data_IF_563605482464
#
_entry.id   IF_563605482464
#
_cell.length_a   1.000
_cell.length_b   1.000
_cell.length_c   1.000
_cell.angle_alpha   90.00
_cell.angle_beta   90.00
_cell.angle_gamma   90.00
#
_symmetry.space_group_name_H-M   'P 1'
#
loop_
_entity.id
_entity.type
_entity.pdbx_description
1 polymer ?
#
# COMPACT_ATOMS: atom_id res chain seq x y z
N UNK A 1 -1.51 -10.55 10.76
CA UNK A 1 -3.04 -10.02 11.65
C UNK A 1 -4.10 -10.27 10.49
N UNK A 2 -4.20 -9.96 9.57
CA UNK A 2 -5.39 -9.80 8.52
C UNK A 2 -5.20 -10.97 7.92
N UNK A 3 -3.80 -11.97 7.62
CA UNK A 3 -4.14 -13.18 7.44
C UNK A 3 -4.35 -14.29 7.56
N UNK A 4 -4.27 -14.20 9.15
CA UNK A 4 -4.71 -14.80 10.30
C UNK A 4 -6.13 -15.11 10.20
N UNK A 5 -7.27 -13.93 10.20
CA UNK A 5 -8.40 -14.09 10.05
C UNK A 5 -9.18 -14.36 8.77
N UNK A 6 -8.18 -14.14 7.55
CA UNK A 6 -8.39 -14.33 6.09
C UNK A 6 -8.55 -16.00 6.29
N UNK A 7 -7.76 -16.79 7.05
CA UNK A 7 -7.74 -18.54 7.36
C UNK A 7 -8.70 -19.30 8.30
N UNK A 8 -8.73 -18.45 9.21
CA UNK A 8 -9.80 -18.74 10.83
C UNK A 8 -11.13 -18.32 10.62
N UNK A 9 -11.34 -17.74 9.44
CA UNK A 9 -13.25 -17.28 9.43
C UNK A 9 -13.93 -18.59 9.11
N UNK A 10 -13.49 -19.43 8.93
CA UNK A 10 -14.48 -20.73 8.71
C UNK A 10 -14.47 -21.39 10.21
N UNK A 11 -14.57 -20.67 11.23
CA UNK A 11 -14.62 -21.81 12.26
C UNK A 11 -15.43 -20.79 13.54
N UNK A 12 -15.05 -19.60 13.64
CA UNK A 12 -15.79 -19.21 15.14
C UNK A 12 -16.14 -17.42 14.73
N UNK A 13 -17.35 -17.12 14.47
CA UNK A 13 -18.05 -15.55 14.50
C UNK A 13 -17.22 -15.34 13.10
N UNK A 14 -17.92 -15.80 11.97
CA UNK A 14 -17.24 -15.45 10.47
C UNK A 14 -17.55 -13.82 10.01
N UNK A 15 -18.58 -13.30 10.52
CA UNK A 15 -19.29 -12.21 9.73
C UNK A 15 -18.34 -10.97 10.68
N UNK A 16 -18.19 -11.30 12.07
CA UNK A 16 -17.47 -10.04 12.58
C UNK A 16 -15.76 -10.10 12.26
N UNK A 17 -14.81 -11.11 11.89
CA UNK A 17 -14.07 -11.02 11.45
C UNK A 17 -13.73 -10.49 9.77
N UNK A 18 -14.86 -11.06 9.41
CA UNK A 18 -14.87 -10.53 7.93
C UNK A 18 -15.18 -9.28 7.79
N UNK A 19 -16.12 -8.35 8.45
CA UNK A 19 -16.52 -6.89 8.82
C UNK A 19 -14.82 -6.33 9.46
N UNK A 20 -14.39 -7.10 10.34
CA UNK A 20 -12.86 -6.67 10.64
C UNK A 20 -11.99 -6.16 9.55
N UNK A 21 -12.08 -7.33 9.07
CA UNK A 21 -10.91 -7.38 7.42
C UNK A 21 -11.14 -6.40 6.49
N UNK A 22 -12.52 -6.57 5.91
CA UNK A 22 -13.27 -5.38 5.03
C UNK A 22 -12.71 -3.94 5.46
N UNK A 23 -13.11 -3.42 6.79
CA UNK A 23 -13.42 -2.42 7.24
C UNK A 23 -11.42 -2.09 7.03
N UNK A 24 -10.66 -2.66 7.76
CA UNK A 24 -9.26 -2.53 7.47
C UNK A 24 -8.72 -2.20 6.31
N UNK A 25 -8.89 -3.08 5.33
CA UNK A 25 -8.32 -3.04 3.70
C UNK A 25 -9.17 -1.76 3.28
N UNK A 26 -10.27 -1.70 3.35
CA UNK A 26 -10.78 -0.19 2.77
C UNK A 26 -10.01 0.55 3.29
N UNK A 27 -10.15 0.56 4.58
CA UNK A 27 -9.26 2.39 5.36
C UNK A 27 -7.56 1.93 4.61
N UNK A 28 -7.29 1.06 4.85
CA UNK A 28 -5.82 1.00 4.04
C UNK A 28 -5.88 1.33 2.60
N UNK A 29 -6.40 1.30 1.69
CA UNK A 29 -7.01 1.38 -0.12
C UNK A 29 -7.51 2.70 0.08
N UNK A 30 -7.90 3.45 0.86
CA UNK A 30 -8.34 4.99 1.40
C UNK A 30 -7.45 6.26 1.43
N UNK A 31 -6.70 5.39 2.54
CA UNK A 31 -5.62 6.23 3.29
C UNK A 31 -4.59 7.14 2.58
N UNK A 32 -3.52 7.65 3.48
CA UNK A 32 -2.69 8.26 2.61
C UNK A 32 -1.61 7.25 2.70
N UNK A 33 -1.64 5.69 3.48
CA UNK A 33 -0.40 5.07 3.36
C UNK A 33 -0.79 4.36 2.50
N UNK A 34 -1.76 4.48 1.00
CA UNK A 34 -1.97 3.56 -0.15
C UNK A 34 -1.65 5.21 -1.03
N UNK A 35 -0.45 4.98 -1.88
CA UNK A 35 -0.01 6.15 -3.38
C UNK A 35 -0.85 5.73 -4.56
N UNK A 36 -2.03 6.70 -4.07
CA UNK A 36 -2.63 6.98 -5.30
C UNK A 36 -2.64 7.12 -6.80
N UNK A 37 -1.45 7.20 -6.87
CA UNK A 37 -0.95 8.36 -8.34
C UNK A 37 0.54 6.86 -8.47
N UNK A 38 0.80 6.68 -8.10
CA UNK A 38 2.09 5.30 -8.57
C UNK A 38 1.50 4.28 -8.00
N UNK A 39 1.05 3.90 -7.16
CA UNK A 39 0.62 2.91 -6.48
C UNK A 39 1.53 2.20 -5.50
N UNK A 40 1.78 1.29 -5.26
CA UNK A 40 2.24 0.48 -3.67
C UNK A 40 1.58 1.21 -2.47
N UNK A 41 2.16 0.58 -1.81
CA UNK A 41 2.15 0.62 0.01
C UNK A 41 3.33 1.64 0.85
N UNK A 42 3.01 3.18 1.18
CA UNK A 42 4.30 2.93 2.31
C UNK A 42 4.16 2.63 3.52
N UNK A 43 5.72 2.27 4.26
CA UNK A 43 5.75 1.28 5.19
C UNK A 43 4.64 1.56 6.61
N UNK A 44 4.49 2.81 6.94
CA UNK A 44 3.77 3.40 7.63
C UNK A 44 2.94 4.53 7.77
N UNK A 45 1.93 4.76 8.69
CA UNK A 45 1.68 6.04 9.19
C UNK A 45 2.09 6.66 10.10
N UNK A 46 2.00 7.96 10.33
CA UNK A 46 2.53 8.46 11.68
C UNK A 46 1.80 9.52 12.56
N UNK A 47 0.75 9.67 11.94
CA UNK A 47 -0.55 9.54 12.47
C UNK A 47 -1.63 8.62 12.37
N UNK A 48 -2.91 8.65 13.46
CA UNK A 48 -3.70 7.60 14.06
C UNK A 48 -5.02 7.58 12.95
N UNK A 49 -5.61 8.38 11.84
CA UNK A 49 -6.24 8.84 10.70
C UNK A 49 -5.46 8.08 9.64
N UNK A 50 -4.43 7.37 9.54
CA UNK A 50 -3.82 7.14 8.15
C UNK A 50 -3.58 8.37 6.96
N UNK A 51 -3.55 9.21 7.44
CA UNK A 51 -3.49 10.54 6.23
C UNK A 51 -1.95 11.10 6.05
N UNK A 52 -1.03 11.07 6.73
CA UNK A 52 0.42 11.30 6.21
C UNK A 52 1.15 9.80 6.76
N UNK A 53 2.00 9.34 5.44
CA UNK A 53 2.71 8.39 5.46
C UNK A 53 3.93 8.82 5.81
N UNK A 54 5.19 7.66 6.07
CA UNK A 54 5.77 7.63 6.25
C UNK A 54 6.63 6.90 4.85
N UNK A 55 7.27 7.88 3.76
CA UNK A 55 7.34 7.63 2.78
C UNK A 55 8.10 6.76 1.68
N UNK A 56 8.47 5.99 2.67
CA UNK A 56 9.15 4.72 2.20
C UNK A 56 8.34 3.69 2.24
N UNK A 57 9.02 2.73 0.97
CA UNK A 57 8.28 1.49 0.50
C UNK A 57 8.67 0.81 0.15
N UNK A 58 8.79 -0.61 1.09
CA UNK A 58 9.21 -1.96 1.42
C UNK A 58 8.90 -2.67 0.03
N UNK A 59 10.00 -3.15 -0.27
CA UNK A 59 9.03 -4.64 -1.36
C UNK A 59 8.42 -5.54 -0.26
N UNK A 60 9.46 -6.18 0.76
CA UNK A 60 8.43 -7.02 1.69
C UNK A 60 6.96 -6.59 2.38
N UNK A 61 6.50 -5.13 2.44
CA UNK A 61 5.03 -4.99 2.86
C UNK A 61 4.31 -4.91 1.76
N UNK A 62 4.83 -4.87 0.38
CA UNK A 62 3.73 -4.21 -0.67
C UNK A 62 3.75 -6.18 -1.44
N UNK A 63 4.51 -7.15 -0.99
CA UNK A 63 4.44 -8.30 -1.09
C UNK A 63 3.85 -9.24 -0.75
N UNK A 64 3.25 -8.70 0.70
CA UNK A 64 2.36 -9.66 1.82
C UNK A 64 1.19 -9.02 1.55
N UNK A 65 1.19 -7.60 1.08
CA UNK A 65 -0.62 -7.07 0.93
C UNK A 65 -1.21 -7.40 -0.17
N UNK A 66 -0.06 -7.36 -1.10
CA UNK A 66 -0.69 -7.94 -2.57
C UNK A 66 -1.46 -9.53 -2.56
N UNK A 67 -0.54 -10.38 -1.48
CA UNK A 67 -1.17 -11.34 -0.85
C UNK A 67 -1.88 -11.62 -0.53
N UNK A 68 -2.48 -10.47 0.50
CA UNK A 68 -3.75 -10.25 1.40
C UNK A 68 -4.94 -9.95 1.03
N UNK A 69 -5.06 -9.08 -0.45
CA UNK A 69 -5.86 -8.47 -1.34
C UNK A 69 -6.27 -9.63 -2.49
N UNK A 70 -4.85 -10.13 -2.77
CA UNK A 70 -5.71 -11.57 -3.69
C UNK A 70 -6.38 -12.41 -2.85
N UNK A 71 -6.38 -12.36 -1.78
CA UNK A 71 -7.02 -13.54 -0.98
C UNK A 71 -8.51 -12.62 -0.42
N UNK A 72 -8.44 -11.48 -0.11
CA UNK A 72 -9.90 -10.92 -0.21
C UNK A 72 -10.53 -11.42 -1.32
N UNK A 73 -9.92 -10.47 -2.83
CA UNK A 73 -10.76 -10.78 -3.73
C UNK A 73 -11.21 -12.03 -3.82
N UNK A 74 -10.71 -12.83 -4.05
CA UNK A 74 -10.85 -14.41 -3.90
C UNK A 74 -12.20 -14.31 -3.45
N UNK A 75 -12.39 -14.26 -2.01
CA UNK A 75 -13.34 -14.83 -1.61
C UNK A 75 -14.43 -13.79 -1.76
N UNK A 76 -14.31 -12.51 -2.00
CA UNK A 76 -15.35 -11.50 -1.84
C UNK A 76 -15.85 -10.69 -3.52
N UNK A 77 -15.09 -11.28 -3.95
CA UNK A 77 -15.06 -10.69 -5.69
C UNK A 77 -15.21 -9.19 -5.61
N UNK A 78 -14.75 -8.33 -4.48
CA UNK A 78 -14.62 -6.43 -4.42
C UNK A 78 -13.53 -6.05 -5.60
N UNK A 79 -13.94 -5.09 -6.55
CA UNK A 79 -13.34 -4.67 -7.53
C UNK A 79 -12.37 -3.20 -6.99
N UNK A 80 -13.33 -2.68 -5.55
CA UNK A 80 -11.82 -2.12 -4.78
C UNK A 80 -10.38 -3.20 -4.95
N UNK A 81 -10.64 -4.49 -4.11
CA UNK A 81 -9.46 -5.11 -4.15
C UNK A 81 -8.23 -5.75 -5.45
N UNK A 82 -9.57 -5.92 -6.61
CA UNK A 82 -8.79 -6.48 -7.50
C UNK A 82 -8.17 -4.98 -7.92
N UNK A 83 -8.66 -3.66 -7.37
CA UNK A 83 -7.68 -2.32 -7.88
C UNK A 83 -6.63 -2.32 -7.04
N UNK A 84 -6.50 -2.98 -5.92
CA UNK A 84 -5.28 -2.37 -5.10
C UNK A 84 -3.99 -3.81 -5.48
N UNK A 85 -4.32 -5.25 -6.09
CA UNK A 85 -3.79 -6.13 -6.75
C UNK A 85 -3.22 -5.43 -7.52
N UNK A 86 -3.36 -4.91 -8.76
CA UNK A 86 -3.38 -3.96 -9.90
C UNK A 86 -2.32 -2.90 -9.43
N UNK A 87 -2.63 -2.30 -8.86
CA UNK A 87 -1.74 -1.10 -8.28
C UNK A 87 -0.29 -1.49 -8.00
N UNK A 88 -0.47 -2.48 -6.75
CA UNK A 88 0.28 -2.99 -5.89
C UNK A 88 1.72 -3.72 -7.11
N UNK A 89 0.81 -5.24 -7.83
CA UNK A 89 1.85 -5.11 -8.84
C UNK A 89 2.28 -4.22 -9.81
N UNK A 90 1.83 -3.79 -10.26
CA UNK A 90 2.60 -2.42 -11.52
C UNK A 90 3.33 -1.54 -10.72
N UNK A 91 3.22 -1.26 -9.33
CA UNK A 91 4.15 -0.90 -8.71
C UNK A 91 5.82 -1.33 -8.79
N UNK A 92 5.36 -2.72 -8.02
CA UNK A 92 6.58 -3.63 -8.26
C UNK A 92 7.47 -3.56 -9.16
N UNK A 93 6.47 -3.84 -10.38
CA UNK A 93 6.93 -4.08 -11.84
C UNK A 93 7.99 -3.05 -12.11
N UNK A 94 7.33 -1.82 -12.11
CA UNK A 94 7.75 -0.71 -12.52
C UNK A 94 8.32 0.28 -11.75
N UNK A 95 8.65 -0.18 -10.29
CA UNK A 95 9.73 0.86 -9.13
C UNK A 95 10.26 -0.13 -8.73
N UNK A 96 10.42 -1.08 -8.39
CA UNK A 96 11.17 -1.77 -7.91
C UNK A 96 12.19 -3.12 -8.30
N UNK A 97 11.43 -3.48 -9.95
CA UNK A 97 12.53 -4.49 -10.63
C UNK A 97 13.82 -3.48 -11.13
N UNK A 98 14.77 -4.29 -11.16
CA UNK A 98 15.98 -3.81 -11.87
C UNK A 98 16.16 -4.56 -13.67
N UNK A 99 16.75 -4.08 -14.13
CA UNK A 99 17.00 -4.57 -15.77
C UNK A 99 17.34 -5.86 -15.64
N UNK A 100 18.13 -6.61 -14.62
CA UNK A 100 18.64 -7.52 -14.09
C UNK A 100 17.68 -8.59 -13.66
N UNK A 101 16.67 -7.95 -13.85
CA UNK A 101 15.65 -9.01 -13.28
C UNK A 101 15.39 -9.65 -12.26
N UNK A 102 16.46 -8.35 -10.84
CA UNK A 102 16.28 -9.03 -9.64
C UNK A 102 14.87 -7.75 -8.84
N UNK A 103 14.50 -7.92 -8.02
CA UNK A 103 14.01 -6.59 -6.99
C UNK A 103 15.07 -6.34 -6.10
N UNK A 104 14.80 -4.82 -6.44
CA UNK A 104 14.82 -3.77 -4.74
C UNK A 104 14.35 -3.77 -3.59
N UNK A 105 14.99 -3.68 -3.05
CA UNK A 105 14.33 -4.05 -1.32
C UNK A 105 13.51 -3.15 -0.82
N UNK A 106 13.93 -1.93 -1.33
CA UNK A 106 13.12 -0.88 -0.56
C UNK A 106 13.07 0.58 -1.77
N UNK A 107 12.51 1.23 -1.75
CA UNK A 107 12.51 2.95 -1.99
C UNK A 107 12.33 3.80 -0.98
N UNK A 108 13.58 4.45 -0.85
CA UNK A 108 13.77 5.83 0.25
C UNK A 108 12.79 6.65 0.31
N UNK A 109 12.55 7.05 1.66
CA UNK A 109 11.49 8.44 1.62
C UNK A 109 12.37 9.73 1.33
N UNK A 110 13.64 9.76 1.37
CA UNK A 110 14.33 10.57 1.35
C UNK A 110 14.56 11.19 -0.37
N UNK A 111 13.62 12.27 -0.56
CA UNK A 111 14.48 13.14 -1.94
C UNK A 111 16.07 13.63 -1.74
N UNK A 112 16.75 13.56 -3.04
CA UNK A 112 18.20 14.69 -2.64
C UNK A 112 17.59 15.20 -3.44
N UNK A 113 17.80 16.65 -3.37
CA UNK A 113 17.69 17.94 -3.86
C UNK A 113 19.29 18.89 -4.00
N UNK A 114 20.43 18.53 -4.54
CA UNK A 114 21.38 19.27 -4.38
C UNK A 114 22.36 18.28 -3.59
N UNK A 115 22.48 19.11 -2.03
CA UNK A 115 23.07 18.88 -0.99
C UNK A 115 21.82 18.81 -0.19
N UNK A 116 20.49 18.93 -0.44
CA UNK A 116 19.44 18.92 0.77
C UNK A 116 19.01 17.45 0.50
N UNK A 117 18.54 16.86 1.70
CA UNK A 117 18.21 15.88 1.77
C UNK A 117 16.53 16.43 2.64
N UNK A 118 15.46 15.76 2.08
CA UNK A 118 14.18 16.29 1.92
C UNK A 118 13.18 14.86 1.84
N UNK A 119 12.66 14.65 3.14
CA UNK A 119 11.51 13.31 3.59
C UNK A 119 10.33 13.20 2.65
N UNK A 120 9.83 12.94 1.94
CA UNK A 120 8.54 13.36 1.42
C UNK A 120 8.53 14.05 0.11
N UNK A 121 9.43 14.80 0.03
CA UNK A 121 9.20 15.98 -1.36
C UNK A 121 9.23 15.67 -2.68
N UNK A 122 9.29 14.24 -3.00
CA UNK A 122 8.72 13.19 -4.29
C UNK A 122 6.84 13.33 -4.19
N UNK A 123 6.78 13.11 -2.98
CA UNK A 123 5.41 12.96 -2.74
C UNK A 123 4.36 13.77 -2.23
N UNK A 124 4.57 14.84 -2.04
CA UNK A 124 4.22 16.12 -1.59
C UNK A 124 3.99 16.72 -3.21
N UNK A 125 2.59 17.52 -3.07
CA UNK A 125 2.20 18.43 -4.11
C UNK A 125 2.17 19.72 -3.71
N UNK A 126 2.58 20.78 -4.00
CA UNK A 126 2.77 22.22 -3.79
C UNK A 126 1.16 22.71 -4.50
N UNK A 127 0.46 23.02 -3.93
CA UNK A 127 -1.15 24.39 -4.51
C UNK A 127 -0.97 24.48 -5.60
N UNK A 128 0.00 25.61 -5.82
CA UNK A 128 0.53 26.09 -6.70
C UNK A 128 0.64 24.91 -7.61
N UNK A 129 1.11 23.98 -7.91
CA UNK A 129 0.88 22.51 -9.24
C UNK A 129 -0.26 22.18 -9.38
N UNK A 130 -1.07 22.38 -8.24
CA UNK A 130 -2.63 22.01 -8.54
C UNK A 130 -3.94 22.50 -9.38
N UNK A 131 -3.19 24.09 -8.99
CA UNK A 131 -4.28 25.35 -9.75
C UNK A 131 -3.62 25.65 -11.27
N UNK A 132 -3.38 24.20 -11.85
CA UNK A 132 -2.49 25.11 -13.35
C UNK A 132 -4.30 24.65 -14.26
#
# INVERSE_FOLDING_TARGET
MIDYYLRGGNQFEEKKYSDFVDLTLKNISYGGINDHIEGGLHRYTVDSIWHVPHFEKMLYDNAQMLSVYAKAYRSTKKQLYKREIDNIFSFIENNLSGNDGLLYSSISAVTEIGDEKIEGDYYVWDLSLIHI
#
